data_IF_753726477710
#
_entry.id   IF_753726477710
#
_cell.length_a   1.000
_cell.length_b   1.000
_cell.length_c   1.000
_cell.angle_alpha   90.00
_cell.angle_beta   90.00
_cell.angle_gamma   90.00
#
_symmetry.space_group_name_H-M   'P 1'
#
loop_
_entity.id
_entity.type
_entity.pdbx_description
1 polymer ?
#
# COMPACT_ATOMS: atom_id res chain seq x y z
N UNK A 1 32.78 6.96 43.37
CA UNK A 1 32.28 5.49 43.97
C UNK A 1 31.92 4.57 42.48
N UNK A 2 32.13 3.61 42.32
CA UNK A 2 31.81 2.77 40.95
C UNK A 2 30.61 2.30 41.54
N UNK A 3 29.27 2.84 40.72
CA UNK A 3 27.80 2.02 40.81
C UNK A 3 28.32 0.67 40.36
N UNK A 4 28.06 0.03 41.82
CA UNK A 4 28.01 -1.87 41.50
C UNK A 4 26.31 -2.25 40.85
N UNK A 5 26.67 -2.46 39.73
CA UNK A 5 25.25 -3.31 39.31
C UNK A 5 24.25 -3.37 38.15
N UNK A 6 25.22 -1.93 37.48
CA UNK A 6 23.86 -1.44 36.09
C UNK A 6 25.06 -2.29 34.62
N UNK A 7 23.93 -2.35 33.83
CA UNK A 7 24.50 -2.54 32.68
C UNK A 7 24.14 -1.69 31.54
N UNK A 8 25.26 -1.20 31.12
CA UNK A 8 24.76 -0.06 29.82
C UNK A 8 24.11 -0.84 28.45
N UNK A 9 23.42 -0.43 28.02
CA UNK A 9 23.14 -1.03 26.51
C UNK A 9 22.39 -0.02 25.26
N UNK A 10 23.36 0.01 24.45
CA UNK A 10 23.15 0.39 23.78
C UNK A 10 21.93 0.42 22.56
N UNK A 11 21.30 1.13 22.15
CA UNK A 11 19.62 1.37 21.60
C UNK A 11 19.69 2.25 19.82
N UNK A 12 19.30 1.43 19.42
CA UNK A 12 19.20 2.72 17.99
C UNK A 12 17.77 2.91 17.59
N UNK A 13 17.55 3.55 17.78
CA UNK A 13 15.85 4.17 17.10
C UNK A 13 15.82 5.34 16.00
N UNK A 14 15.16 5.77 15.11
CA UNK A 14 15.11 6.41 14.50
C UNK A 14 16.63 7.26 13.84
N UNK A 15 17.93 6.57 13.55
CA UNK A 15 18.72 7.00 13.02
C UNK A 15 19.99 7.28 13.57
N UNK A 16 19.22 7.56 15.35
CA UNK A 16 20.00 8.01 16.27
C UNK A 16 20.33 6.63 17.42
N UNK A 17 21.53 6.51 17.79
CA UNK A 17 21.77 5.70 18.65
C UNK A 17 21.84 6.37 20.27
N UNK A 18 21.57 5.63 21.33
CA UNK A 18 21.67 5.98 22.67
C UNK A 18 22.05 5.12 23.98
N UNK A 19 22.26 5.19 24.91
CA UNK A 19 22.76 4.25 26.30
C UNK A 19 21.43 4.87 26.77
N UNK A 20 21.18 3.13 27.45
CA UNK A 20 20.57 3.38 28.36
C UNK A 20 21.31 2.51 29.40
N UNK A 21 21.30 2.60 30.87
CA UNK A 21 21.89 1.95 32.30
C UNK A 21 20.74 1.09 32.80
N UNK A 22 20.70 0.07 33.09
CA UNK A 22 19.70 -0.74 33.94
C UNK A 22 20.24 -1.37 34.72
N UNK A 23 19.88 -2.05 35.77
CA UNK A 23 20.48 -3.27 36.51
C UNK A 23 20.44 -4.57 36.05
N UNK A 24 21.62 -5.01 36.41
CA UNK A 24 22.16 -5.92 36.13
C UNK A 24 20.88 -7.72 36.24
N UNK A 25 19.57 -7.42 37.15
CA UNK A 25 18.73 -7.99 37.39
C UNK A 25 17.54 -7.83 36.54
N UNK A 26 17.66 -6.71 35.83
CA UNK A 26 16.59 -6.16 35.12
C UNK A 26 16.34 -7.36 34.03
N UNK A 27 14.65 -6.99 34.06
CA UNK A 27 13.96 -7.66 32.33
C UNK A 27 13.52 -6.58 31.44
N UNK A 28 13.39 -7.48 30.80
CA UNK A 28 12.59 -6.83 29.09
C UNK A 28 12.07 -5.39 29.55
N UNK A 29 11.22 -5.40 30.60
CA UNK A 29 10.26 -4.51 30.51
C UNK A 29 11.04 -3.46 31.64
N UNK A 30 11.86 -3.44 31.83
CA UNK A 30 12.51 -2.92 32.66
C UNK A 30 13.46 -1.96 31.97
N UNK A 31 14.25 -2.09 30.98
CA UNK A 31 15.13 -1.44 29.47
C UNK A 31 13.66 -0.82 28.80
N UNK A 32 12.52 -1.60 28.52
CA UNK A 32 11.50 -0.53 27.90
C UNK A 32 11.63 0.74 28.94
N UNK A 33 10.84 0.70 29.79
CA UNK A 33 10.89 1.66 30.55
C UNK A 33 12.13 2.87 30.97
N UNK A 34 13.32 2.44 30.79
CA UNK A 34 14.52 3.15 30.88
C UNK A 34 14.76 3.00 29.00
N UNK A 35 14.04 2.97 28.02
CA UNK A 35 14.13 3.74 26.76
C UNK A 35 13.25 4.62 26.78
N UNK A 36 12.17 4.65 27.34
CA UNK A 36 10.86 5.49 27.42
C UNK A 36 11.12 6.86 27.82
N UNK A 37 12.40 6.42 29.18
CA UNK A 37 12.83 8.15 29.64
C UNK A 37 13.49 8.56 28.86
N UNK A 38 14.08 8.05 27.65
CA UNK A 38 15.20 8.76 26.42
C UNK A 38 14.47 9.02 25.42
N UNK A 39 13.66 8.21 25.01
CA UNK A 39 12.78 8.42 24.13
C UNK A 39 11.64 8.76 23.95
N UNK A 40 10.42 9.00 24.84
CA UNK A 40 9.29 9.13 25.34
C UNK A 40 8.76 8.16 24.33
N UNK A 41 8.95 7.09 23.69
CA UNK A 41 8.27 5.97 22.86
C UNK A 41 7.52 5.15 24.48
N UNK A 42 6.08 5.08 24.64
CA UNK A 42 5.67 3.99 25.62
C UNK A 42 6.30 2.85 25.59
N UNK A 43 6.40 1.96 26.53
CA UNK A 43 6.73 0.31 26.62
C UNK A 43 6.38 -0.31 26.06
N UNK A 44 5.06 -0.29 25.86
CA UNK A 44 3.69 -1.33 24.59
C UNK A 44 3.37 -0.82 23.37
N UNK A 45 4.26 0.08 23.01
CA UNK A 45 4.84 0.61 21.49
C UNK A 45 6.46 0.84 21.38
N UNK A 46 7.17 0.23 22.06
CA UNK A 46 8.43 -0.24 21.80
C UNK A 46 8.73 -1.23 21.38
N UNK A 47 9.08 -2.25 20.17
CA UNK A 47 9.40 -3.33 19.76
C UNK A 47 10.91 -3.56 19.18
N UNK A 48 11.42 -4.25 19.90
CA UNK A 48 13.17 -5.02 20.08
C UNK A 48 12.81 -5.62 19.15
N UNK A 49 13.73 -5.46 18.39
CA UNK A 49 14.10 -6.31 16.96
C UNK A 49 14.74 -7.79 17.29
N UNK A 50 15.86 -7.50 17.81
CA UNK A 50 16.62 -8.20 18.07
C UNK A 50 17.22 -8.73 19.50
N UNK A 51 16.30 -8.22 20.48
CA UNK A 51 16.31 -8.74 21.71
C UNK A 51 15.40 -10.31 21.89
N UNK A 52 15.66 -11.47 22.10
CA UNK A 52 15.60 -12.99 21.49
C UNK A 52 16.02 -13.50 22.70
N UNK A 53 14.75 -14.36 23.13
CA UNK A 53 14.51 -15.28 23.93
C UNK A 53 14.65 -16.59 23.30
N UNK A 54 15.92 -17.56 22.60
CA UNK A 54 16.10 -18.68 22.21
C UNK A 54 15.56 -18.22 20.34
N UNK A 55 14.70 -18.68 19.70
CA UNK A 55 14.16 -18.85 18.44
C UNK A 55 13.26 -17.38 18.66
N UNK A 56 12.71 -16.93 19.74
CA UNK A 56 11.37 -15.98 19.74
C UNK A 56 12.41 -14.56 20.16
N UNK A 57 11.06 -13.52 20.03
CA UNK A 57 11.93 -12.45 20.55
C UNK A 57 11.15 -12.97 21.85
N UNK A 58 12.21 -11.98 22.68
CA UNK A 58 11.84 -11.92 23.98
C UNK A 58 10.89 -11.15 24.72
N UNK A 59 9.79 -11.71 25.63
CA UNK A 59 8.66 -11.37 26.07
C UNK A 59 9.32 -10.48 27.38
N UNK A 60 8.71 -9.59 28.18
CA UNK A 60 8.96 -8.44 29.01
C UNK A 60 8.98 -9.00 30.08
N UNK A 61 8.85 -10.08 31.03
CA UNK A 61 9.21 -10.87 31.53
C UNK A 61 10.57 -11.57 31.73
N UNK A 62 11.31 -11.82 30.66
CA UNK A 62 12.38 -12.21 30.32
C UNK A 62 13.51 -11.26 30.95
N UNK A 63 14.17 -11.95 31.85
CA UNK A 63 15.39 -11.41 32.55
C UNK A 63 16.48 -11.09 31.36
N UNK A 64 17.26 -10.00 31.52
CA UNK A 64 18.39 -9.96 30.92
C UNK A 64 19.29 -10.21 30.26
N UNK A 65 19.71 -11.08 31.52
CA UNK A 65 20.82 -11.94 31.73
C UNK A 65 20.76 -13.45 31.22
N UNK A 66 19.24 -13.44 31.11
CA UNK A 66 18.94 -14.46 30.29
C UNK A 66 18.57 -14.42 28.52
N UNK A 67 18.39 -13.20 28.22
CA UNK A 67 18.45 -13.38 27.04
C UNK A 67 19.19 -12.66 25.70
N UNK A 68 19.32 -13.07 24.83
CA UNK A 68 20.46 -12.61 24.05
C UNK A 68 19.92 -11.29 23.44
N UNK A 69 20.94 -10.74 24.16
CA UNK A 69 21.55 -8.82 23.95
C UNK A 69 22.58 -8.97 23.34
N UNK A 70 21.75 -8.20 21.98
CA UNK A 70 23.16 -7.58 21.20
C UNK A 70 23.83 -6.48 21.61
N UNK A 71 25.12 -6.17 20.44
CA UNK A 71 25.81 -5.07 21.07
C UNK A 71 24.89 -4.04 20.87
N UNK A 72 24.18 -3.83 20.15
CA UNK A 72 23.01 -2.55 19.64
C UNK A 72 21.75 -3.14 19.59
N UNK A 73 20.82 -2.99 20.75
CA UNK A 73 19.59 -3.24 20.66
C UNK A 73 18.35 -2.30 19.51
N UNK A 74 17.90 -3.02 18.45
CA UNK A 74 17.69 -2.34 17.38
C UNK A 74 15.86 -1.93 17.96
N UNK A 75 15.50 -0.80 17.99
CA UNK A 75 13.93 -0.29 18.50
C UNK A 75 13.03 -0.02 17.54
N UNK A 76 12.27 -0.24 17.65
CA UNK A 76 11.20 0.84 16.56
C UNK A 76 9.66 0.56 17.39
N UNK A 77 9.17 2.33 16.98
CA UNK A 77 8.09 2.61 17.84
C UNK A 77 8.19 4.08 17.59
N UNK A 78 6.59 4.47 17.97
CA UNK A 78 6.39 6.02 17.70
C UNK A 78 6.14 6.56 18.98
N UNK A 79 6.51 8.09 19.04
CA UNK A 79 5.74 8.59 20.38
C UNK A 79 4.19 9.09 20.55
N UNK A 80 3.91 9.27 21.79
CA UNK A 80 2.94 9.84 21.64
C UNK A 80 2.91 11.18 20.73
N UNK A 81 3.16 12.15 20.82
CA UNK A 81 3.42 13.19 19.99
C UNK A 81 3.56 13.36 18.49
N UNK A 82 4.27 12.35 18.05
CA UNK A 82 4.15 11.96 16.56
C UNK A 82 2.85 11.60 16.24
N UNK A 83 2.44 10.37 17.12
CA UNK A 83 1.13 10.40 16.58
C UNK A 83 -0.39 11.08 16.86
N UNK A 84 -0.13 12.11 18.09
CA UNK A 84 -0.98 12.92 17.67
C UNK A 84 -1.13 14.07 16.94
N UNK A 85 -0.16 14.50 16.60
CA UNK A 85 0.27 15.47 15.30
C UNK A 85 -0.14 14.69 14.14
N UNK A 86 0.05 13.35 13.49
CA UNK A 86 -0.48 12.37 12.50
C UNK A 86 -2.21 12.37 12.87
N UNK A 87 -2.78 12.54 14.00
CA UNK A 87 -4.04 12.08 13.81
C UNK A 87 -4.61 13.65 14.21
N UNK A 88 -4.22 14.56 14.70
CA UNK A 88 -4.70 16.15 14.55
C UNK A 88 -4.43 16.37 12.93
N UNK A 89 -3.08 16.03 12.30
CA UNK A 89 -3.36 16.56 10.85
C UNK A 89 -4.27 15.87 9.72
N UNK A 90 -4.35 14.45 10.56
CA UNK A 90 -6.13 13.42 9.90
C UNK A 90 -7.04 14.22 10.40
N UNK A 91 -7.55 14.57 11.32
CA UNK A 91 -8.60 15.44 11.57
C UNK A 91 -8.59 17.09 10.91
N UNK A 92 -7.72 17.47 10.63
CA UNK A 92 -7.70 18.93 9.96
C UNK A 92 -7.30 18.34 8.37
N UNK A 93 -7.63 17.35 8.26
CA UNK A 93 -7.80 17.01 6.48
C UNK A 93 -8.41 17.74 6.45
N UNK A 94 -9.32 17.99 5.25
CA UNK A 94 -10.27 18.52 4.37
C UNK A 94 -11.47 17.06 4.50
N UNK A 95 -12.75 16.81 4.98
CA UNK A 95 -13.88 16.05 4.66
C UNK A 95 -13.37 15.57 3.29
N UNK A 96 -13.15 14.18 3.48
CA UNK A 96 -13.05 13.38 2.25
C UNK A 96 -14.76 13.63 1.44
N UNK A 97 -14.46 14.75 0.55
CA UNK A 97 -15.54 14.75 -0.09
C UNK A 97 -15.52 13.58 -1.36
N UNK A 98 -17.21 13.05 -1.09
CA UNK A 98 -17.09 11.49 -2.07
C UNK A 98 -16.77 11.78 -3.58
N UNK A 99 -15.97 10.91 -3.76
CA UNK A 99 -15.35 11.09 -5.45
C UNK A 99 -15.96 10.93 -6.45
N UNK A 100 -17.19 10.79 -6.10
CA UNK A 100 -18.40 10.81 -7.33
C UNK A 100 -18.44 11.65 -8.60
N UNK A 101 -17.92 13.19 -7.87
CA UNK A 101 -18.40 14.23 -8.55
C UNK A 101 -17.31 14.82 -9.40
N UNK A 102 -16.23 14.45 -9.68
CA UNK A 102 -14.78 14.97 -10.49
C UNK A 102 -15.36 14.77 -11.70
N UNK A 103 -15.89 16.25 -12.37
CA UNK A 103 -15.92 16.06 -13.97
C UNK A 103 -14.56 15.44 -14.42
N UNK A 104 -14.32 15.04 -15.89
CA UNK A 104 -13.41 14.70 -16.29
C UNK A 104 -12.12 15.56 -16.62
N UNK A 105 -12.48 16.84 -16.83
CA UNK A 105 -11.60 18.13 -17.41
C UNK A 105 -10.74 18.24 -16.37
N UNK A 106 -10.63 18.20 -14.81
CA UNK A 106 -9.58 18.52 -14.32
C UNK A 106 -8.65 17.71 -14.51
N UNK A 107 -8.98 16.19 -14.22
CA UNK A 107 -8.05 14.96 -14.48
C UNK A 107 -6.72 15.31 -15.53
N UNK A 108 -7.33 15.61 -17.00
CA UNK A 108 -6.51 16.07 -18.25
C UNK A 108 -5.42 16.96 -17.89
N UNK A 109 -5.62 18.37 -17.37
CA UNK A 109 -5.22 19.82 -17.35
C UNK A 109 -4.43 19.41 -16.19
N UNK A 110 -4.06 18.55 -15.47
CA UNK A 110 -2.85 17.99 -14.21
C UNK A 110 -1.95 17.65 -14.89
N UNK A 111 -2.37 16.15 -16.21
CA UNK A 111 -1.41 15.63 -17.12
C UNK A 111 -1.23 16.42 -18.28
N UNK A 112 -1.42 17.31 -18.82
CA UNK A 112 -1.18 17.71 -19.89
C UNK A 112 -0.42 19.44 -19.92
N UNK A 113 -0.18 19.50 -18.23
CA UNK A 113 0.50 20.91 -17.73
C UNK A 113 2.51 20.39 -17.68
N UNK A 114 2.85 21.47 -18.42
CA UNK A 114 4.26 21.49 -18.42
C UNK A 114 5.07 21.63 -17.20
N UNK A 115 4.80 21.92 -16.76
CA UNK A 115 5.39 22.15 -15.40
C UNK A 115 5.15 20.15 -15.10
N UNK A 116 3.87 19.31 -14.77
CA UNK A 116 4.37 17.92 -14.14
C UNK A 116 4.82 17.26 -15.24
N UNK A 117 4.96 17.77 -16.63
CA UNK A 117 5.78 16.88 -17.48
C UNK A 117 7.40 17.16 -17.75
N UNK A 118 7.93 18.47 -16.93
CA UNK A 118 8.90 18.40 -16.67
C UNK A 118 9.43 18.06 -15.17
N UNK A 119 8.79 17.89 -14.39
CA UNK A 119 8.65 17.19 -13.31
C UNK A 119 9.42 15.66 -13.60
N UNK A 120 8.33 15.11 -13.91
CA UNK A 120 8.44 13.87 -14.64
C UNK A 120 9.38 13.41 -15.34
N UNK A 121 10.06 14.23 -16.65
CA UNK A 121 11.65 14.28 -17.20
C UNK A 121 12.60 14.18 -16.12
N UNK A 122 11.89 15.07 -15.07
CA UNK A 122 13.72 15.23 -13.90
C UNK A 122 13.54 14.52 -12.97
N UNK A 123 12.66 13.16 -12.81
CA UNK A 123 12.55 12.07 -12.15
C UNK A 123 12.67 10.84 -12.71
N UNK A 124 12.67 10.76 -14.03
CA UNK A 124 13.42 9.47 -14.99
C UNK A 124 14.69 9.69 -14.90
N UNK A 125 15.23 10.92 -15.10
CA UNK A 125 16.90 11.13 -15.17
C UNK A 125 17.38 11.32 -13.57
N UNK A 126 16.47 11.18 -12.56
CA UNK A 126 17.37 11.35 -11.68
C UNK A 126 17.04 10.35 -10.55
N UNK A 127 16.07 9.30 -10.98
CA UNK A 127 15.49 8.12 -9.90
C UNK A 127 15.56 7.05 -10.70
N UNK A 128 16.43 6.24 -10.05
CA UNK A 128 16.96 4.88 -10.70
C UNK A 128 16.85 3.99 -9.51
N UNK A 129 16.14 2.96 -10.00
CA UNK A 129 16.05 1.65 -9.16
C UNK A 129 16.17 0.15 -9.62
N UNK A 130 16.65 -0.92 -9.93
CA UNK A 130 17.38 -2.04 -10.08
C UNK A 130 16.10 -3.17 -10.38
N UNK A 131 15.19 -3.35 -11.38
CA UNK A 131 14.32 -4.77 -11.51
C UNK A 131 14.89 -5.57 -11.18
N UNK A 132 13.78 -6.79 -10.31
CA UNK A 132 14.08 -7.77 -9.71
C UNK A 132 14.30 -9.07 -10.69
N UNK A 133 13.11 -9.00 -11.83
CA UNK A 133 12.99 -9.84 -12.93
C UNK A 133 12.92 -8.80 -14.15
N UNK A 134 13.27 -9.65 -15.43
CA UNK A 134 13.30 -8.97 -16.84
C UNK A 134 12.21 -8.66 -17.22
N UNK A 135 11.73 -8.01 -17.89
CA UNK A 135 9.81 -8.19 -18.17
C UNK A 135 9.93 -9.57 -18.97
N UNK A 136 8.92 -10.12 -19.72
CA UNK A 136 8.36 -10.87 -20.40
C UNK A 136 7.87 -10.36 -22.15
N UNK A 137 8.05 -10.92 -22.90
CA UNK A 137 7.78 -10.62 -24.58
C UNK A 137 6.30 -10.76 -24.38
N UNK A 138 5.36 -10.21 -24.86
CA UNK A 138 3.73 -9.94 -25.16
C UNK A 138 3.30 -10.17 -24.10
N UNK A 139 3.92 -9.41 -22.76
CA UNK A 139 2.98 -9.47 -21.11
C UNK A 139 3.03 -7.24 -20.96
N UNK A 140 1.61 -7.70 -20.68
CA UNK A 140 0.97 -6.36 -20.24
C UNK A 140 1.21 -5.96 -19.03
N UNK A 141 1.60 -4.75 -18.26
CA UNK A 141 1.58 -4.16 -17.29
C UNK A 141 0.76 -4.17 -16.54
N UNK A 142 0.86 -4.86 -14.87
CA UNK A 142 0.06 -4.64 -13.92
C UNK A 142 0.87 -3.77 -12.54
N UNK A 143 0.35 -2.84 -12.31
CA UNK A 143 1.04 -1.50 -11.53
C UNK A 143 0.29 -1.86 -10.34
N UNK A 144 0.70 -2.20 -9.07
CA UNK A 144 -0.26 -2.11 -8.00
C UNK A 144 0.29 -1.28 -6.82
N UNK A 145 -0.40 -0.91 -5.51
CA UNK A 145 -0.18 -0.29 -4.39
C UNK A 145 -0.06 -1.32 -3.75
N UNK A 146 0.45 -0.80 -2.49
CA UNK A 146 0.65 -1.71 -1.28
C UNK A 146 -0.54 -1.52 -0.05
N UNK A 147 -0.55 -0.24 0.27
CA UNK A 147 -1.24 0.01 1.49
C UNK A 147 -2.92 0.03 1.12
N UNK A 148 -3.56 -0.32 1.84
CA UNK A 148 -5.21 -0.45 1.90
C UNK A 148 -5.16 -1.18 0.30
N UNK A 149 -4.43 -1.75 -0.40
CA UNK A 149 -4.54 -2.09 -1.52
C UNK A 149 -4.68 -4.01 -1.38
N UNK A 150 -3.27 -4.29 -1.02
CA UNK A 150 -3.09 -5.26 -0.48
C UNK A 150 -2.93 -5.73 0.49
N UNK A 151 -2.88 -4.68 0.94
CA UNK A 151 -2.42 -4.84 3.00
C UNK A 151 -2.90 -4.28 4.04
N UNK A 152 -3.13 -4.48 5.05
CA UNK A 152 -3.92 -3.56 5.84
C UNK A 152 -2.69 -3.16 7.06
N UNK A 153 -2.46 -1.42 6.86
CA UNK A 153 -1.34 -1.24 7.48
C UNK A 153 -1.32 -0.37 8.76
N UNK A 154 -2.18 -0.41 9.12
CA UNK A 154 -2.90 0.43 10.54
C UNK A 154 -3.58 -0.64 11.27
N UNK A 155 -4.20 -2.02 11.22
CA UNK A 155 -4.41 -2.45 11.89
C UNK A 155 -3.46 -3.45 12.19
N UNK A 156 -3.96 -4.00 13.78
CA UNK A 156 -2.57 -4.43 14.72
C UNK A 156 -2.80 -6.06 14.44
N UNK A 157 -2.20 -6.80 14.43
CA UNK A 157 -2.04 -8.32 13.90
C UNK A 157 -0.99 -8.93 14.65
N UNK A 158 -1.07 -10.63 15.19
CA UNK A 158 -0.10 -11.36 15.35
C UNK A 158 0.83 -11.59 14.93
N UNK A 159 0.30 -12.00 13.34
CA UNK A 159 0.91 -12.19 12.36
C UNK A 159 1.11 -11.49 11.08
N UNK A 160 1.73 -11.19 10.19
CA UNK A 160 1.66 -10.40 8.95
C UNK A 160 0.78 -10.70 8.26
N UNK A 161 0.22 -12.02 8.17
CA UNK A 161 -0.82 -13.02 6.72
C UNK A 161 -1.97 -12.45 7.57
N UNK A 162 -2.78 -12.07 8.49
CA UNK A 162 -3.28 -11.73 9.28
C UNK A 162 -3.79 -10.12 8.89
N UNK A 163 -2.86 -9.44 8.04
CA UNK A 163 -3.20 -8.30 7.71
C UNK A 163 -3.45 -7.92 5.86
N UNK A 164 -2.94 -9.44 5.64
CA UNK A 164 -2.82 -9.20 4.10
C UNK A 164 -4.29 -9.21 3.62
N UNK A 165 -4.37 -8.80 2.52
CA UNK A 165 -6.40 -9.11 1.83
C UNK A 165 -6.15 -10.75 1.08
N UNK A 166 -7.40 -10.84 1.35
CA UNK A 166 -7.56 -12.40 1.08
C UNK A 166 -7.50 -13.02 -0.30
N UNK A 167 -6.87 -14.12 -0.63
CA UNK A 167 -6.67 -14.12 -2.51
C UNK A 167 -5.44 -13.38 -2.74
N UNK A 168 -4.61 -12.85 -2.34
CA UNK A 168 -3.03 -11.91 -2.80
C UNK A 168 -2.37 -12.84 -3.40
N UNK A 169 -2.18 -14.43 -2.84
CA UNK A 169 -1.15 -15.05 -3.48
C UNK A 169 -2.42 -15.98 -4.99
N UNK A 170 -3.22 -16.23 -5.21
CA UNK A 170 -4.10 -16.71 -6.23
C UNK A 170 -4.20 -15.56 -7.15
N UNK A 171 -4.43 -14.39 -6.85
CA UNK A 171 -4.75 -13.08 -7.62
C UNK A 171 -3.72 -12.66 -8.53
N UNK A 172 -1.90 -13.01 -7.65
CA UNK A 172 -0.91 -12.66 -8.11
C UNK A 172 -0.64 -13.85 -9.25
N UNK A 173 -0.76 -14.75 -8.92
CA UNK A 173 -0.59 -15.85 -9.56
C UNK A 173 -1.11 -16.41 -11.16
N UNK A 174 -2.50 -15.87 -11.07
CA UNK A 174 -3.53 -15.54 -12.28
C UNK A 174 -3.44 -14.27 -12.54
N UNK A 175 -3.14 -13.46 -12.32
CA UNK A 175 -2.38 -11.99 -12.79
C UNK A 175 -1.14 -12.37 -13.99
N UNK A 176 -0.06 -13.05 -13.25
CA UNK A 176 0.81 -13.17 -13.81
C UNK A 176 0.89 -14.06 -14.94
N UNK A 177 0.09 -14.65 -15.42
CA UNK A 177 -0.24 -15.59 -16.78
C UNK A 177 -0.21 -14.39 -17.69
N UNK A 178 -1.21 -13.22 -17.65
CA UNK A 178 -0.93 -12.04 -18.33
C UNK A 178 -0.11 -11.22 -18.62
N UNK A 179 0.41 -10.43 -17.39
CA UNK A 179 0.74 -9.46 -17.15
C UNK A 179 2.29 -9.81 -16.47
N UNK A 180 2.96 -8.44 -16.17
CA UNK A 180 4.42 -8.30 -15.68
C UNK A 180 3.72 -7.68 -14.41
N UNK A 181 4.39 -7.94 -13.20
CA UNK A 181 3.97 -7.24 -12.00
C UNK A 181 4.86 -6.27 -11.29
N UNK A 182 4.06 -4.89 -11.45
CA UNK A 182 4.98 -4.25 -10.63
C UNK A 182 4.47 -3.57 -9.12
N UNK A 183 4.96 -3.92 -7.85
CA UNK A 183 4.78 -2.78 -6.83
C UNK A 183 4.76 -1.63 -6.53
N UNK A 184 4.45 -0.48 -6.40
CA UNK A 184 4.68 0.63 -5.89
C UNK A 184 3.65 1.10 -5.01
N UNK A 185 4.65 1.50 -4.30
CA UNK A 185 4.76 2.30 -2.94
C UNK A 185 4.80 3.54 -2.35
N UNK A 186 3.84 4.37 -1.98
CA UNK A 186 4.28 5.52 -1.38
C UNK A 186 5.07 5.74 -0.38
N UNK A 187 5.80 4.46 0.24
CA UNK A 187 7.06 3.98 1.40
C UNK A 187 8.05 4.29 0.71
N UNK A 188 9.08 3.73 1.55
CA UNK A 188 10.71 3.65 1.29
C UNK A 188 10.80 2.16 1.08
N UNK A 189 11.76 2.03 0.03
CA UNK A 189 12.34 0.52 -0.52
C UNK A 189 12.32 -0.42 0.05
N UNK A 190 13.08 0.13 1.52
CA UNK A 190 13.24 -1.35 2.46
C UNK A 190 12.04 -1.52 2.96
N UNK A 191 11.06 -0.57 3.21
CA UNK A 191 9.93 -1.38 4.14
C UNK A 191 8.95 -1.80 2.57
N UNK A 192 9.02 -1.56 1.45
CA UNK A 192 8.36 -2.26 0.37
C UNK A 192 8.49 -4.19 0.92
N UNK A 193 10.09 -4.27 0.62
CA UNK A 193 10.85 -5.20 0.16
C UNK A 193 10.32 -6.37 1.56
N UNK A 194 10.16 -5.55 2.99
CA UNK A 194 9.79 -6.22 4.54
C UNK A 194 8.61 -6.79 3.73
N UNK A 195 7.33 -6.03 3.51
CA UNK A 195 5.97 -6.22 3.51
C UNK A 195 6.18 -7.50 2.48
N UNK A 196 6.65 -7.13 1.12
CA UNK A 196 6.46 -8.13 -0.03
C UNK A 196 7.17 -9.40 0.28
N UNK A 197 8.71 -9.81 1.24
CA UNK A 197 8.99 -11.07 1.89
C UNK A 197 7.98 -11.29 2.60
N UNK A 198 7.69 -10.76 4.00
CA UNK A 198 6.97 -11.20 4.91
C UNK A 198 5.33 -11.88 4.77
N UNK A 199 4.87 -11.27 3.53
CA UNK A 199 3.81 -11.45 3.00
C UNK A 199 3.78 -12.92 1.52
N UNK A 200 4.91 -13.19 1.70
CA UNK A 200 5.60 -14.45 0.45
C UNK A 200 5.44 -14.03 -0.81
N UNK A 201 5.25 -12.93 -1.01
CA UNK A 201 5.36 -12.19 -2.27
C UNK A 201 6.57 -12.19 -3.30
N UNK A 202 7.85 -11.73 -2.24
CA UNK A 202 9.09 -11.85 -2.62
C UNK A 202 9.37 -13.53 -2.94
N UNK A 203 9.84 -14.52 -3.33
CA UNK A 203 10.48 -15.60 -3.23
C UNK A 203 9.04 -16.75 -3.79
N UNK A 204 8.00 -16.08 -4.54
CA UNK A 204 7.39 -17.13 -4.69
C UNK A 204 7.21 -17.77 -5.76
N UNK A 205 7.24 -19.67 -6.03
CA UNK A 205 7.12 -20.11 -6.63
C UNK A 205 6.06 -19.80 -7.70
N UNK A 206 5.19 -19.19 -8.07
CA UNK A 206 4.49 -19.37 -9.20
C UNK A 206 4.31 -17.89 -9.36
N UNK A 207 4.41 -16.75 -9.32
CA UNK A 207 4.98 -15.72 -10.34
C UNK A 207 5.90 -14.97 -9.10
N UNK A 208 6.48 -14.19 -10.46
CA UNK A 208 7.78 -13.31 -10.00
C UNK A 208 7.18 -11.54 -10.24
N UNK A 209 7.82 -10.87 -9.33
CA UNK A 209 7.35 -9.40 -9.32
C UNK A 209 8.92 -9.08 -10.33
N UNK A 210 8.40 -8.19 -11.07
CA UNK A 210 9.31 -7.89 -12.37
C UNK A 210 10.02 -6.34 -11.80
N UNK A 211 9.46 -5.70 -10.69
CA UNK A 211 9.97 -4.65 -10.37
C UNK A 211 9.38 -4.18 -9.15
N UNK A 212 9.89 -3.66 -8.00
CA UNK A 212 9.27 -2.98 -6.72
C UNK A 212 9.98 -1.46 -7.07
N UNK A 213 8.91 -0.48 -6.93
CA UNK A 213 8.92 1.05 -6.82
C UNK A 213 8.94 2.00 -5.61
N UNK A 214 9.40 2.67 -5.05
CA UNK A 214 9.61 3.88 -4.31
C UNK A 214 8.95 5.15 -4.47
N UNK A 215 8.70 5.50 -2.98
CA UNK A 215 7.94 7.13 -2.91
C UNK A 215 9.24 7.87 -4.02
N UNK A 216 10.22 7.65 -4.48
CA UNK A 216 11.72 7.98 -5.04
C UNK A 216 11.00 8.10 -6.46
N UNK A 217 10.04 7.47 -6.53
CA UNK A 217 9.15 7.75 -8.45
C UNK A 217 8.48 8.55 -8.39
N UNK A 218 7.90 9.23 -7.17
CA UNK A 218 6.72 10.01 -7.11
C UNK A 218 6.90 11.12 -7.77
N UNK A 219 6.07 12.21 -8.29
CA UNK A 219 6.13 13.56 -8.19
C UNK A 219 5.26 13.99 -7.87
N UNK A 220 5.23 15.21 -6.68
CA UNK A 220 4.74 16.57 -6.73
C UNK A 220 3.63 17.29 -7.63
N UNK A 221 1.94 17.08 -7.42
CA UNK A 221 1.33 17.95 -8.31
C UNK A 221 0.80 18.59 -7.46
N UNK A 222 -0.05 19.87 -8.11
CA UNK A 222 -1.66 20.41 -7.89
C UNK A 222 -2.42 20.29 -8.70
N UNK A 223 -3.55 20.05 -7.30
CA UNK A 223 -5.04 20.12 -8.26
C UNK A 223 -5.74 21.41 -7.33
N UNK A 224 -6.74 21.73 -7.91
CA UNK A 224 -7.20 22.48 -7.55
C UNK A 224 -8.27 21.54 -6.12
N UNK A 225 -8.75 20.17 -6.51
CA UNK A 225 -10.27 19.70 -5.61
C UNK A 225 -8.49 18.82 -4.37
N UNK A 226 -7.26 18.47 -4.76
CA UNK A 226 -6.83 17.73 -3.63
C UNK A 226 -5.26 19.00 -3.22
N UNK A 227 -4.89 20.19 -3.50
CA UNK A 227 -4.01 21.21 -3.44
C UNK A 227 -3.00 19.92 -3.76
N UNK A 228 -1.43 20.39 -3.25
CA UNK A 228 -0.34 19.96 -3.45
C UNK A 228 -0.22 18.11 -2.76
N UNK A 229 -0.13 16.98 -3.65
CA UNK A 229 0.38 15.77 -3.66
C UNK A 229 0.75 15.35 -4.29
N UNK A 230 1.72 13.81 -3.72
CA UNK A 230 2.47 13.05 -4.62
C UNK A 230 1.92 12.25 -5.55
N UNK A 231 2.07 12.02 -6.85
CA UNK A 231 0.96 11.15 -7.53
C UNK A 231 2.25 10.20 -8.02
N UNK A 232 1.75 9.08 -8.47
CA UNK A 232 2.79 7.85 -9.19
C UNK A 232 2.16 7.66 -10.78
N UNK A 233 3.52 8.79 -11.22
CA UNK A 233 3.09 8.70 -12.80
C UNK A 233 3.55 7.52 -13.68
N UNK A 234 2.97 7.11 -14.33
CA UNK A 234 3.10 5.58 -14.94
C UNK A 234 4.30 5.97 -16.39
N UNK A 235 4.23 7.02 -16.60
CA UNK A 235 5.29 7.61 -17.57
C UNK A 235 7.24 7.42 -17.22
N UNK A 236 6.92 6.90 -15.79
CA UNK A 236 8.68 7.15 -15.52
C UNK A 236 8.73 5.33 -15.47
N UNK A 237 7.86 4.38 -15.78
CA UNK A 237 7.89 2.95 -15.85
C UNK A 237 7.86 2.94 -17.51
N UNK A 238 7.56 3.46 -18.20
CA UNK A 238 7.06 3.63 -19.95
C UNK A 238 8.80 3.84 -20.16
N UNK A 239 8.93 5.09 -19.81
CA UNK A 239 10.35 5.21 -20.00
C UNK A 239 11.52 4.44 -19.41
N UNK A 240 11.44 3.64 -18.85
CA UNK A 240 12.48 2.65 -18.41
C UNK A 240 12.33 1.35 -18.92
N UNK A 241 11.02 0.60 -18.98
CA UNK A 241 10.38 -0.48 -20.07
C UNK A 241 9.65 0.17 -21.16
N UNK A 242 10.11 0.20 -22.58
CA UNK A 242 9.45 0.92 -23.81
C UNK A 242 8.50 0.30 -24.36
N UNK A 243 8.30 -1.41 -24.17
CA UNK A 243 7.66 -1.59 -24.34
C UNK A 243 6.35 -2.05 -23.47
N UNK A 244 6.21 -1.18 -22.40
CA UNK A 244 4.95 -1.03 -21.50
C UNK A 244 4.92 0.67 -22.27
N UNK A 245 3.38 0.94 -22.08
CA UNK A 245 3.02 1.98 -22.80
C UNK A 245 1.16 2.01 -22.04
N UNK A 246 0.86 3.22 -22.21
CA UNK A 246 -0.90 3.51 -21.94
C UNK A 246 -1.25 2.77 -22.51
N UNK A 247 -1.35 1.85 -23.42
CA UNK A 247 -2.48 0.58 -24.19
C UNK A 247 -1.83 -0.99 -23.49
N UNK A 248 -0.64 -0.89 -22.90
CA UNK A 248 -0.89 -2.64 -21.86
C UNK A 248 -0.62 -2.33 -20.95
N UNK A 249 -0.67 -0.89 -19.96
CA UNK A 249 -0.55 -0.93 -18.66
C UNK A 249 -2.14 -0.35 -17.83
N UNK A 250 -2.27 -1.40 -16.48
CA UNK A 250 -2.98 -1.06 -15.90
C UNK A 250 -2.79 -0.69 -14.45
N UNK A 251 -2.99 0.24 -13.65
CA UNK A 251 -2.87 0.15 -12.20
C UNK A 251 -4.20 0.35 -11.51
N UNK A 252 -3.79 -0.41 -10.20
CA UNK A 252 -4.70 -0.77 -8.97
C UNK A 252 -4.46 0.13 -8.09
N UNK A 253 -4.93 1.48 -7.32
CA UNK A 253 -4.81 1.65 -5.76
C UNK A 253 -6.22 2.30 -5.67
N UNK A 254 -6.09 2.33 -3.78
CA UNK A 254 -7.15 2.89 -3.27
C UNK A 254 -7.64 4.38 -3.36
N UNK A 255 -6.22 5.22 -3.87
CA UNK A 255 -6.14 6.76 -3.62
C UNK A 255 -6.20 6.62 -5.73
N UNK A 256 -7.73 7.19 -6.29
CA UNK A 256 -7.41 8.07 -7.52
C UNK A 256 -6.81 8.81 -8.00
N UNK A 257 -6.27 9.81 -6.61
CA UNK A 257 -5.14 10.79 -6.73
C UNK A 257 -3.79 9.96 -7.14
N UNK A 258 -3.43 9.18 -6.91
CA UNK A 258 -2.15 8.74 -7.03
C UNK A 258 -1.61 8.09 -8.45
N UNK A 259 -2.81 8.10 -9.60
CA UNK A 259 -2.60 8.03 -10.89
C UNK A 259 -3.34 9.19 -11.99
N UNK A 260 -3.46 10.30 -11.36
CA UNK A 260 -3.79 11.86 -11.95
C UNK A 260 -2.99 11.88 -13.00
N UNK A 261 -2.10 11.51 -13.24
CA UNK A 261 -0.92 11.36 -14.40
C UNK A 261 -1.60 10.73 -15.77
N UNK A 262 -2.39 9.26 -15.34
CA UNK A 262 -2.45 8.58 -15.79
C UNK A 262 -4.08 8.05 -15.64
N UNK A 263 -4.81 8.97 -15.98
CA UNK A 263 -6.76 8.31 -15.08
C UNK A 263 -7.29 7.27 -15.80
N UNK A 264 -6.58 6.85 -17.02
CA UNK A 264 -7.56 6.30 -18.13
C UNK A 264 -6.93 4.76 -17.75
N UNK A 265 -5.48 4.27 -17.09
CA UNK A 265 -4.44 3.06 -16.78
C UNK A 265 -5.14 3.06 -15.22
N UNK A 266 -5.45 4.08 -14.46
CA UNK A 266 -6.02 3.22 -12.91
C UNK A 266 -7.11 3.03 -12.82
N UNK A 267 -7.04 2.43 -11.90
CA UNK A 267 -8.84 1.56 -11.88
C UNK A 267 -8.68 1.81 -9.73
N UNK A 268 -9.48 2.64 -9.36
CA UNK A 268 -9.65 2.68 -8.11
C UNK A 268 -10.34 1.49 -7.31
N UNK A 269 -9.82 1.41 -6.56
CA UNK A 269 -10.21 -0.21 -5.88
C UNK A 269 -10.70 0.26 -4.67
N UNK A 270 -11.71 -0.76 -3.83
CA UNK A 270 -12.32 -1.11 -2.33
C UNK A 270 -10.70 -0.82 -1.47
N UNK A 271 -10.45 0.17 -0.69
CA UNK A 271 -9.19 0.01 0.53
C UNK A 271 -9.81 -1.22 1.02
N UNK A 272 -9.17 -1.84 1.60
CA UNK A 272 -8.67 -2.96 2.33
C UNK A 272 -8.40 -2.88 3.79
N UNK A 273 -8.96 -1.75 4.98
CA UNK A 273 -9.22 -1.31 5.90
C UNK A 273 -9.55 -2.55 7.49
N UNK A 274 -9.26 -2.36 8.48
CA UNK A 274 -9.60 -3.29 9.50
C UNK A 274 -10.00 -4.87 9.20
N UNK A 275 -8.62 -5.64 8.70
CA UNK A 275 -8.84 -6.34 8.18
C UNK A 275 -9.32 -7.65 9.61
N UNK A 276 -9.13 -7.74 11.18
CA UNK A 276 -9.98 -8.53 11.67
C UNK A 276 -11.21 -8.55 11.63
N UNK A 277 -11.89 -7.27 11.24
CA UNK A 277 -13.17 -7.21 10.92
C UNK A 277 -13.68 -8.02 9.44
N UNK A 278 -12.74 -7.44 8.36
CA UNK A 278 -13.45 -7.00 7.15
C UNK A 278 -12.78 -9.13 6.30
N UNK A 279 -11.60 -9.28 7.00
CA UNK A 279 -10.85 -10.56 6.01
C UNK A 279 -11.68 -11.76 5.77
N UNK A 280 -12.96 -11.73 6.88
CA UNK A 280 -13.62 -12.95 6.13
C UNK A 280 -14.76 -13.39 5.20
N UNK A 281 -15.05 -11.62 4.57
CA UNK A 281 -15.73 -11.35 3.70
C UNK A 281 -15.37 -10.71 2.40
N UNK A 282 -13.80 -10.02 2.54
CA UNK A 282 -13.39 -9.64 1.36
C UNK A 282 -13.18 -10.16 0.12
N UNK A 283 -13.72 -10.06 -1.23
CA UNK A 283 -13.52 -10.86 -2.42
C UNK A 283 -13.22 -9.93 -3.54
N UNK A 284 -12.43 -8.81 -3.39
CA UNK A 284 -12.48 -7.57 -3.74
C UNK A 284 -11.56 -8.63 -4.85
N UNK A 285 -9.83 -8.97 -4.60
CA UNK A 285 -9.16 -9.43 -5.50
C UNK A 285 -9.72 -10.58 -6.24
N UNK A 286 -10.96 -11.13 -5.55
CA UNK A 286 -11.29 -11.76 -7.05
C UNK A 286 -12.23 -11.67 -7.95
N UNK A 287 -12.58 -10.65 -7.58
CA UNK A 287 -13.09 -9.57 -8.90
C UNK A 287 -12.44 -8.90 -9.48
N UNK A 288 -11.18 -8.50 -8.95
CA UNK A 288 -9.84 -8.17 -10.15
C UNK A 288 -9.50 -8.77 -10.72
N UNK A 289 -9.23 -10.03 -10.11
CA UNK A 289 -8.73 -10.99 -11.29
C UNK A 289 -9.62 -11.62 -12.22
N UNK A 290 -10.63 -11.61 -12.18
CA UNK A 290 -11.73 -11.76 -13.63
C UNK A 290 -11.54 -10.94 -14.20
N UNK A 291 -11.88 -9.42 -13.91
CA UNK A 291 -11.53 -7.81 -14.59
C UNK A 291 -10.24 -7.86 -15.62
N UNK A 292 -9.25 -8.32 -14.80
CA UNK A 292 -7.48 -8.87 -15.76
C UNK A 292 -7.61 -9.45 -16.72
N UNK A 293 -8.35 -10.81 -16.17
CA UNK A 293 -8.18 -11.58 -17.37
C UNK A 293 -9.37 -11.44 -18.64
N UNK A 294 -10.46 -10.85 -17.90
CA UNK A 294 -11.40 -10.62 -19.28
C UNK A 294 -10.59 -9.24 -20.37
N UNK A 295 -9.69 -8.12 -19.79
CA UNK A 295 -9.21 -7.16 -20.27
C UNK A 295 -7.43 -7.97 -21.09
N UNK A 296 -7.09 -9.02 -20.17
CA UNK A 296 -6.10 -9.78 -21.40
C UNK A 296 -6.73 -10.22 -22.55
N UNK A 297 -7.74 -10.61 -22.50
CA UNK A 297 -8.13 -11.33 -24.09
C UNK A 297 -8.86 -10.62 -24.62
N UNK A 298 -9.29 -8.80 -24.62
CA UNK A 298 -9.74 -8.21 -25.31
C UNK A 298 -8.48 -7.77 -26.41
N UNK A 299 -8.04 -8.32 -27.80
CA UNK A 299 -7.33 -7.01 -28.32
C UNK A 299 -6.95 -6.10 -28.60
N UNK A 300 -8.41 -4.95 -27.96
CA UNK A 300 -8.84 -3.90 -28.36
C UNK A 300 -7.63 -3.14 -27.95
N UNK A 301 -6.91 -2.13 -28.48
CA UNK A 301 -5.90 -0.65 -27.76
C UNK A 301 -7.03 -0.23 -26.82
N UNK A 302 -6.42 0.04 -25.52
CA UNK A 302 -7.43 1.25 -24.76
C UNK A 302 -7.55 1.95 -25.10
N UNK A 303 -7.16 2.80 -26.26
CA UNK A 303 -7.78 3.86 -26.95
C UNK A 303 -9.38 4.04 -27.01
N UNK A 304 -10.08 2.59 -26.94
CA UNK A 304 -11.34 2.42 -27.36
C UNK A 304 -12.27 1.68 -26.04
N UNK A 305 -11.39 1.80 -25.00
CA UNK A 305 -11.67 1.61 -23.49
C UNK A 305 -12.37 2.42 -22.63
N UNK A 306 -13.73 3.33 -22.59
CA UNK A 306 -14.39 3.74 -21.63
C UNK A 306 -14.13 3.64 -20.38
N UNK A 307 -13.06 4.41 -19.75
CA UNK A 307 -13.11 4.66 -17.92
C UNK A 307 -14.49 3.85 -17.56
N UNK A 308 -15.27 4.57 -18.13
CA UNK A 308 -16.73 4.44 -17.30
C UNK A 308 -17.23 2.78 -17.80
N UNK A 309 -16.75 2.46 -18.80
CA UNK A 309 -16.98 0.84 -19.16
C UNK A 309 -16.81 0.13 -18.45
N UNK A 310 -15.32 0.39 -17.89
CA UNK A 310 -14.31 -0.09 -17.20
C UNK A 310 -14.92 -0.62 -15.91
N UNK A 311 -15.41 0.66 -15.44
CA UNK A 311 -16.35 0.37 -13.92
C UNK A 311 -17.40 -0.14 -13.79
N UNK A 312 -18.52 -0.25 -15.21
CA UNK A 312 -19.34 -1.29 -15.56
C UNK A 312 -19.38 -2.07 -15.94
N UNK A 313 -17.94 -2.81 -16.49
CA UNK A 313 -17.48 -4.06 -16.88
C UNK A 313 -17.06 -5.20 -15.32
N UNK A 314 -16.46 -4.24 -14.44
CA UNK A 314 -16.12 -4.64 -13.54
C UNK A 314 -17.40 -4.59 -12.10
N UNK A 315 -18.22 -3.98 -12.16
CA UNK A 315 -19.53 -4.04 -11.44
C UNK A 315 -20.50 -4.96 -12.29
N UNK A 316 -20.47 -5.40 -13.24
CA UNK A 316 -20.77 -6.58 -14.26
C UNK A 316 -20.12 -7.70 -13.75
N UNK A 317 -19.15 -8.11 -13.67
CA UNK A 317 -18.30 -9.09 -13.63
C UNK A 317 -18.35 -9.56 -11.95
N UNK A 318 -18.78 -8.74 -11.21
CA UNK A 318 -19.00 -9.16 -9.84
C UNK A 318 -20.36 -9.75 -9.37
N UNK A 319 -21.10 -9.07 -10.50
CA UNK A 319 -23.13 -9.53 -10.49
C UNK A 319 -22.77 -10.72 -10.78
N UNK A 320 -21.90 -11.38 -11.93
CA UNK A 320 -22.28 -12.61 -12.43
C UNK A 320 -21.95 -13.13 -11.56
N UNK A 321 -20.96 -13.12 -11.06
CA UNK A 321 -20.66 -14.52 -9.94
C UNK A 321 -21.69 -14.90 -9.17
N UNK A 322 -22.12 -16.09 -9.29
CA UNK A 322 -22.96 -17.22 -8.87
C UNK A 322 -23.01 -17.09 -6.93
N UNK A 323 -23.58 -17.21 -6.46
CA UNK A 323 -23.11 -17.25 -5.03
C UNK A 323 -23.02 -18.43 -4.67
N UNK A 324 -21.81 -18.79 -3.85
CA UNK A 324 -21.55 -19.73 -3.11
C UNK A 324 -21.85 -19.87 -2.21
N UNK A 325 -22.38 -21.60 -2.69
CA UNK A 325 -23.89 -22.23 -2.03
C UNK A 325 -23.34 -22.33 -0.68
N UNK A 326 -23.62 -21.54 0.55
CA UNK A 326 -23.42 -22.29 2.06
C UNK A 326 -23.49 -20.70 2.84
N UNK A 327 -23.80 -19.52 2.41
CA UNK A 327 -23.66 -18.51 3.46
C UNK A 327 -24.86 -17.64 3.38
N UNK A 328 -25.15 -17.89 4.38
CA UNK A 328 -26.97 -16.70 4.62
C UNK A 328 -26.27 -15.11 4.55
N UNK A 329 -26.64 -14.71 3.44
CA UNK A 329 -26.41 -13.35 3.52
C UNK A 329 -27.29 -12.30 4.26
N UNK A 330 -27.11 -12.29 5.30
CA UNK A 330 -27.98 -10.76 6.02
C UNK A 330 -27.58 -9.26 5.60
N UNK A 331 -28.53 -8.64 4.71
CA UNK A 331 -28.24 -7.16 4.78
C UNK A 331 -27.76 -6.59 3.77
N UNK A 332 -28.57 -6.85 2.70
CA UNK A 332 -28.49 -6.10 1.26
C UNK A 332 -29.33 -4.78 1.65
N UNK A 333 -28.69 -3.52 1.66
CA UNK A 333 -29.30 -2.47 1.29
C UNK A 333 -29.47 -1.57 -0.08
N UNK A 334 -30.84 -1.91 -0.63
CA UNK A 334 -30.74 -2.04 -1.78
C UNK A 334 -30.21 -0.33 -2.27
N UNK A 335 -29.31 0.00 -3.12
CA UNK A 335 -29.64 1.14 -3.56
C UNK A 335 -30.54 1.70 -4.34
N UNK A 336 -31.45 2.54 -4.31
CA UNK A 336 -32.35 2.87 -5.38
C UNK A 336 -31.54 3.85 -6.11
N UNK A 337 -31.28 3.13 -7.78
CA UNK A 337 -30.96 3.86 -8.93
C UNK A 337 -31.99 5.34 -9.58
N UNK A 338 -32.31 5.85 -8.70
CA UNK A 338 -32.75 7.49 -9.07
C UNK A 338 -32.94 7.47 -10.55
N UNK A 339 -34.10 7.01 -11.01
CA UNK A 339 -34.95 7.32 -12.43
C UNK A 339 -34.68 8.55 -13.36
N UNK A 340 -33.85 9.08 -13.92
CA UNK A 340 -33.89 10.10 -14.58
C UNK A 340 -34.87 10.21 -15.64
N UNK A 341 -35.89 10.74 -15.17
CA UNK A 341 -37.02 11.68 -16.38
C UNK A 341 -36.68 12.17 -16.92
N UNK A 342 -36.42 11.69 -18.46
CA UNK A 342 -36.36 12.32 -19.74
C UNK A 342 -37.83 12.71 -19.89
N UNK A 343 -37.86 14.33 -19.58
CA UNK A 343 -39.02 15.23 -20.46
C UNK A 343 -38.48 16.01 -21.38
N UNK A 344 -39.27 15.58 -22.44
CA UNK A 344 -39.11 16.58 -23.81
C UNK A 344 -40.31 17.12 -23.91
N UNK A 345 -40.69 18.20 -24.29
CA UNK A 345 -41.52 18.90 -24.72
C UNK A 345 -41.63 20.09 -25.67
N UNK A 346 -41.41 20.23 -26.81
CA UNK A 346 -41.58 21.48 -27.49
C UNK A 346 -43.28 22.01 -27.53
N UNK A 347 -43.38 23.11 -27.41
CA UNK A 347 -44.10 23.88 -28.27
C UNK A 347 -44.55 25.45 -27.46
N UNK A 348 -44.52 26.36 -27.70
CA UNK A 348 -44.77 27.21 -28.97
C UNK A 348 -43.96 28.52 -28.86
#
# INVERSE_FOLDING_TARGET
MAEEGKITVAVKWQGKQFSVSVPEDADVACLKRCIEAETNVQPKRQKLLNVKSGPKPADDDVLLSSAKLPKVVMMMGSTEQSINTVAQAAEAAPEVLDDFDVGVNEEIDCRDREENKEKLRRRIESYHVDGLNPPREGKKLLVLDIDYTLFDHRSTAEVPEELMRPYLHEFLTQAYQEYDIVIWSATGMKWIEVKMRELGVLGSPNFKIMQLVDHGAMITVQTEKYGMFDCKPLGWLWAKYPQYTERNTIMFDDLKRNFVMNPQNGLRIRPFKKAHLNRGTDRELVGLTKYLLAIAKLEVSVDEFDPTDASQLFAKTLQMSPPLAGCPIHGAETLQVGKVHRGGLWKT
#
